data_IF_761687423503
#
_entry.id   IF_761687423503
#
_cell.length_a   1.000
_cell.length_b   1.000
_cell.length_c   1.000
_cell.angle_alpha   90.00
_cell.angle_beta   90.00
_cell.angle_gamma   90.00
#
_symmetry.space_group_name_H-M   'P 1'
#
loop_
_entity.id
_entity.type
_entity.pdbx_description
1 polymer ?
#
# COMPACT_ATOMS: atom_id res chain seq x y z
N UNK A 1 -13.37 3.36 -8.17
CA UNK A 1 -14.13 3.99 -7.13
C UNK A 1 -15.42 3.35 -7.07
N UNK A 2 -15.78 3.11 -8.34
CA UNK A 2 -17.28 2.55 -8.43
C UNK A 2 -17.27 0.91 -8.17
N UNK A 3 -15.79 -0.20 -8.31
CA UNK A 3 -15.66 -1.12 -7.61
C UNK A 3 -15.84 -1.39 -6.15
N UNK A 4 -14.78 -0.38 -5.46
CA UNK A 4 -15.07 -0.18 -4.28
C UNK A 4 -16.05 0.42 -3.32
N UNK A 5 -17.09 0.85 -3.71
CA UNK A 5 -18.39 1.45 -3.74
C UNK A 5 -18.74 0.41 -3.78
N UNK A 6 -19.56 -0.42 -4.48
CA UNK A 6 -20.10 -1.59 -4.63
C UNK A 6 -19.79 -3.13 -3.77
N UNK A 7 -18.39 -3.20 -3.53
CA UNK A 7 -18.00 -4.13 -3.02
C UNK A 7 -17.62 -4.05 -1.18
N UNK A 8 -17.79 -2.45 -1.07
CA UNK A 8 -17.41 -2.38 0.55
C UNK A 8 -18.46 -1.37 1.10
N UNK A 9 -19.06 -0.94 0.33
CA UNK A 9 -20.08 0.20 0.71
C UNK A 9 -19.54 1.67 1.61
N UNK A 10 -18.14 1.52 0.98
CA UNK A 10 -17.33 2.92 1.22
C UNK A 10 -17.06 4.10 0.09
N UNK A 11 -17.41 4.88 0.55
CA UNK A 11 -16.94 6.51 -0.45
C UNK A 11 -15.53 6.64 -0.37
N UNK A 12 -15.61 6.96 -2.04
CA UNK A 12 -14.04 8.06 -1.79
C UNK A 12 -14.39 9.30 -1.46
N UNK A 13 -13.62 9.89 -0.41
CA UNK A 13 -14.09 11.59 -0.16
C UNK A 13 -13.62 12.16 -0.62
N UNK A 14 -12.01 11.89 -1.18
CA UNK A 14 -11.24 12.61 -1.72
C UNK A 14 -10.31 12.00 -2.81
N UNK A 15 -9.40 12.61 -4.02
CA UNK A 15 -8.77 12.17 -4.69
C UNK A 15 -7.97 12.93 -5.42
N UNK A 16 -6.66 12.86 -5.11
CA UNK A 16 -5.70 13.62 -6.12
C UNK A 16 -4.47 13.33 -6.84
N UNK A 17 -4.18 13.57 -7.81
CA UNK A 17 -2.70 13.48 -8.26
C UNK A 17 -1.85 14.66 -8.27
N UNK A 18 -0.63 14.33 -8.57
CA UNK A 18 0.53 14.97 -8.07
C UNK A 18 1.38 15.06 -9.02
N UNK A 19 2.58 16.02 -9.16
CA UNK A 19 3.60 16.15 -9.88
C UNK A 19 4.51 15.91 -9.26
N UNK A 20 5.61 15.34 -9.21
CA UNK A 20 6.98 14.66 -8.60
C UNK A 20 7.62 16.91 -8.17
N UNK A 21 7.19 17.49 -8.68
CA UNK A 21 7.56 18.83 -8.54
C UNK A 21 7.00 19.47 -7.45
N UNK A 22 5.81 18.79 -7.00
CA UNK A 22 5.23 19.52 -6.14
C UNK A 22 5.50 19.00 -4.46
N UNK A 23 5.60 20.06 -3.52
CA UNK A 23 5.67 19.71 -2.32
C UNK A 23 4.63 18.72 -1.65
N UNK A 24 5.22 17.31 -0.37
CA UNK A 24 4.53 16.93 -0.21
C UNK A 24 3.84 17.57 0.95
N UNK A 25 4.46 18.37 1.44
CA UNK A 25 3.47 19.23 2.15
C UNK A 25 2.49 20.07 1.97
N UNK A 26 2.36 20.44 0.62
CA UNK A 26 1.47 20.81 0.21
C UNK A 26 0.28 20.03 -0.76
N UNK A 27 0.54 18.83 -1.02
CA UNK A 27 -0.14 17.86 -1.50
C UNK A 27 -0.82 17.10 -0.14
N UNK A 28 -0.55 17.10 1.18
CA UNK A 28 -1.41 16.69 2.29
C UNK A 28 -1.89 17.88 2.93
N UNK A 29 -1.55 18.92 2.48
CA UNK A 29 -2.10 20.18 3.39
C UNK A 29 -3.43 20.51 2.60
N UNK A 30 -3.73 20.60 1.23
CA UNK A 30 -4.66 20.42 0.50
C UNK A 30 -5.53 19.61 0.52
N UNK A 31 -4.96 17.70 0.25
CA UNK A 31 -5.78 16.67 0.61
C UNK A 31 -6.75 16.80 1.68
N UNK A 32 -5.88 17.11 3.11
CA UNK A 32 -6.60 17.11 4.33
C UNK A 32 -7.15 18.67 4.91
N UNK A 33 -7.51 19.64 4.05
CA UNK A 33 -7.90 20.51 4.31
C UNK A 33 -7.33 21.53 5.36
N UNK A 34 -5.93 21.31 5.96
CA UNK A 34 -5.64 21.75 6.99
C UNK A 34 -5.16 23.04 6.81
N UNK A 35 -4.50 23.56 5.38
CA UNK A 35 -4.72 25.00 4.87
C UNK A 35 -6.10 25.93 5.14
N UNK A 36 -6.99 25.48 4.69
CA UNK A 36 -8.28 26.03 5.54
C UNK A 36 -8.65 26.46 6.72
N UNK A 37 -8.09 25.77 7.55
CA UNK A 37 -7.91 25.34 9.29
C UNK A 37 -7.41 26.75 9.52
N UNK A 38 -5.87 26.86 8.60
CA UNK A 38 -5.14 27.96 9.29
C UNK A 38 -5.75 29.52 8.22
N UNK A 39 -6.56 29.15 7.06
CA UNK A 39 -7.34 30.54 6.67
C UNK A 39 -8.25 31.18 7.34
N UNK A 40 -8.85 29.99 7.69
CA UNK A 40 -9.99 30.39 8.98
C UNK A 40 -9.22 31.39 10.25
N UNK A 41 -7.74 29.93 10.81
CA UNK A 41 -7.55 31.27 11.96
C UNK A 41 -7.28 32.52 11.69
N UNK A 42 -6.65 32.98 10.35
CA UNK A 42 -6.19 34.01 10.39
C UNK A 42 -7.39 34.92 9.80
N UNK A 43 -8.77 34.66 9.80
CA UNK A 43 -9.64 35.70 9.28
C UNK A 43 -10.06 36.43 10.60
N UNK A 44 -10.19 34.80 11.37
CA UNK A 44 -10.68 35.10 12.83
C UNK A 44 -9.81 36.00 13.47
N UNK A 45 -8.57 35.89 13.79
CA UNK A 45 -7.61 36.81 13.96
C UNK A 45 -7.50 38.19 14.17
N UNK A 46 -7.61 38.54 12.50
CA UNK A 46 -8.04 39.56 11.84
C UNK A 46 -9.05 40.56 12.37
N UNK A 47 -10.05 39.71 12.52
CA UNK A 47 -11.73 40.20 12.80
C UNK A 47 -11.38 40.48 14.45
N UNK A 48 -10.83 39.90 15.33
CA UNK A 48 -11.02 39.98 16.71
C UNK A 48 -10.12 40.98 16.99
N UNK A 49 -8.92 41.13 15.88
CA UNK A 49 -7.35 41.97 16.31
C UNK A 49 -6.76 41.32 17.58
N UNK A 50 -6.89 40.26 17.42
CA UNK A 50 -5.80 39.20 18.19
C UNK A 50 -5.12 38.06 17.56
N UNK A 51 -4.07 37.56 18.24
CA UNK A 51 -3.72 36.79 17.67
C UNK A 51 -4.18 35.47 18.84
N UNK A 52 -4.89 34.50 17.99
CA UNK A 52 -5.24 33.31 18.34
C UNK A 52 -4.72 31.97 18.69
N UNK A 53 -4.28 31.34 19.90
CA UNK A 53 -3.83 29.98 19.53
C UNK A 53 -4.39 28.99 18.81
N UNK A 54 -3.86 28.66 18.14
CA UNK A 54 -4.23 26.86 17.10
C UNK A 54 -3.37 26.29 16.53
N UNK A 55 -4.59 25.19 16.94
CA UNK A 55 -3.83 24.15 16.26
C UNK A 55 -4.54 23.71 14.78
N UNK A 56 -4.23 23.68 13.77
CA UNK A 56 -4.50 23.49 12.65
C UNK A 56 -4.90 21.96 12.81
N UNK A 57 -6.31 22.02 12.10
CA UNK A 57 -7.60 20.57 12.19
C UNK A 57 -7.30 20.12 11.01
N UNK A 58 -6.95 19.03 10.61
CA UNK A 58 -7.73 18.00 8.93
C UNK A 58 -9.02 17.69 9.74
N UNK A 59 -9.10 17.56 8.37
CA UNK A 59 -10.51 16.56 8.19
C UNK A 59 -10.50 15.45 8.87
N UNK A 60 -12.17 15.05 9.40
CA UNK A 60 -11.71 14.10 10.49
C UNK A 60 -13.10 12.96 9.50
N UNK A 61 -13.23 13.38 8.56
CA UNK A 61 -14.01 11.86 7.18
C UNK A 61 -13.68 11.17 6.78
N UNK A 62 -12.11 11.44 7.14
CA UNK A 62 -10.88 9.71 6.56
C UNK A 62 -10.37 8.75 7.08
N UNK A 63 -10.54 7.56 6.90
CA UNK A 63 -9.90 6.60 8.20
C UNK A 63 -8.98 6.26 7.20
N UNK A 64 -9.12 6.43 6.10
CA UNK A 64 -7.78 5.57 5.61
C UNK A 64 -7.07 6.29 4.07
N UNK A 65 -6.02 6.25 4.02
CA UNK A 65 -5.61 6.96 2.78
C UNK A 65 -4.51 5.89 1.75
N UNK A 66 -5.20 5.85 0.55
CA UNK A 66 -4.45 5.27 -0.61
C UNK A 66 -3.42 5.81 -1.22
N UNK A 67 -2.22 5.06 -1.33
CA UNK A 67 -0.90 5.87 -1.65
C UNK A 67 -0.56 4.79 -2.92
N UNK A 68 -0.89 5.37 -3.90
CA UNK A 68 -0.48 4.64 -5.58
C UNK A 68 1.27 5.29 -6.40
N UNK A 69 2.06 5.21 -5.53
CA UNK A 69 3.32 5.78 -6.09
C UNK A 69 4.57 4.89 -6.20
N UNK A 70 5.87 5.32 -6.20
CA UNK A 70 6.65 4.17 -6.17
C UNK A 70 6.83 4.14 -4.89
N UNK A 71 8.38 3.32 -4.50
CA UNK A 71 8.71 3.09 -2.99
C UNK A 71 9.65 4.23 -2.84
N UNK A 72 10.17 4.49 -3.39
CA UNK A 72 11.00 6.46 -3.18
C UNK A 72 10.19 7.43 -2.97
N UNK A 73 8.74 7.30 -3.41
CA UNK A 73 7.83 8.90 -3.49
C UNK A 73 7.45 8.51 -2.21
N UNK A 74 6.78 7.19 -2.08
CA UNK A 74 6.33 6.56 -0.69
C UNK A 74 7.13 7.14 0.64
N UNK A 75 8.80 7.03 0.60
CA UNK A 75 9.46 7.46 1.44
C UNK A 75 9.80 8.53 1.78
N UNK A 76 9.45 9.46 1.03
CA UNK A 76 8.94 10.86 0.97
C UNK A 76 7.55 11.79 1.71
N UNK A 77 6.78 10.81 1.31
CA UNK A 77 5.74 11.34 1.37
C UNK A 77 4.87 10.78 2.52
N UNK A 78 5.19 9.52 3.23
CA UNK A 78 4.61 9.25 4.60
C UNK A 78 5.22 9.88 5.48
N UNK A 79 6.77 10.67 6.21
CA UNK A 79 6.83 10.64 7.07
C UNK A 79 6.28 12.62 6.87
N UNK A 80 6.10 13.00 5.64
CA UNK A 80 5.57 14.37 5.49
C UNK A 80 4.09 14.28 5.80
N UNK A 81 3.46 13.23 5.91
CA UNK A 81 1.64 13.26 6.18
C UNK A 81 1.94 13.04 8.11
N UNK A 82 2.83 12.17 8.57
CA UNK A 82 2.63 11.92 10.03
C UNK A 82 3.00 12.98 10.68
N UNK A 83 4.08 13.80 9.66
CA UNK A 83 4.61 15.15 10.46
C UNK A 83 3.31 16.18 10.56
N UNK A 84 2.74 16.03 9.70
CA UNK A 84 1.46 17.28 9.53
C UNK A 84 0.13 16.84 9.78
N UNK A 85 0.03 15.65 10.13
CA UNK A 85 -1.29 15.03 10.14
C UNK A 85 -2.32 13.81 10.72
N UNK A 86 -1.10 12.85 11.25
CA UNK A 86 -1.56 12.01 12.14
C UNK A 86 -1.13 10.36 11.97
N UNK A 87 -0.48 9.77 13.56
CA UNK A 87 -0.58 8.33 13.20
C UNK A 87 -1.67 7.60 13.29
N UNK A 88 -2.46 8.24 13.35
CA UNK A 88 -3.57 7.03 13.85
C UNK A 88 -3.96 6.82 12.10
N UNK A 89 -4.23 7.63 10.98
CA UNK A 89 -4.71 7.03 9.91
C UNK A 89 -4.07 5.49 9.45
N UNK A 90 -4.84 4.86 8.56
CA UNK A 90 -4.60 3.62 7.93
C UNK A 90 -4.08 4.00 6.56
N UNK A 91 -3.00 3.83 6.53
CA UNK A 91 -1.86 4.01 5.13
C UNK A 91 -1.77 2.92 4.09
N UNK A 92 -2.23 2.51 3.02
CA UNK A 92 -2.22 1.70 2.02
C UNK A 92 -1.48 1.91 0.74
N UNK A 93 -0.28 1.06 0.35
CA UNK A 93 0.91 2.15 -0.13
C UNK A 93 0.45 0.72 -1.43
N UNK A 94 0.09 0.82 -2.37
CA UNK A 94 0.17 0.23 -3.86
C UNK A 94 1.51 0.43 -4.65
N UNK A 95 2.48 -0.22 -4.26
CA UNK A 95 4.16 0.14 -5.33
C UNK A 95 4.23 -0.75 -5.77
N UNK A 96 5.32 -0.60 -6.35
CA UNK A 96 6.37 -1.68 -7.17
C UNK A 96 7.31 -1.89 -6.44
N UNK A 97 7.68 -3.01 -5.26
CA UNK A 97 8.55 -3.20 -4.40
C UNK A 97 10.00 -4.09 -5.42
N UNK A 98 10.13 -3.84 -6.63
CA UNK A 98 11.10 -4.30 -7.34
C UNK A 98 12.35 -3.47 -7.12
N UNK A 99 13.09 -4.60 -6.33
CA UNK A 99 14.71 -4.25 -6.22
C UNK A 99 14.70 -4.00 -4.95
N UNK A 100 13.77 -3.28 -4.43
CA UNK A 100 14.06 -2.19 -3.30
C UNK A 100 14.02 -2.80 -1.75
N UNK A 101 13.61 -4.41 -1.53
CA UNK A 101 13.62 -5.25 -0.57
C UNK A 101 14.63 -5.22 0.40
N UNK A 102 15.68 -5.06 -0.11
CA UNK A 102 16.93 -5.50 0.61
C UNK A 102 17.15 -4.06 1.79
N UNK A 103 16.60 -3.19 1.19
CA UNK A 103 16.65 -1.72 2.35
C UNK A 103 15.61 -1.01 2.67
N UNK A 104 14.74 -2.63 3.10
CA UNK A 104 13.52 -2.48 3.98
C UNK A 104 13.66 -2.55 5.83
N UNK A 105 14.77 -3.93 5.98
CA UNK A 105 15.48 -3.77 7.02
C UNK A 105 15.18 -2.75 8.07
N UNK A 106 15.65 -1.73 7.64
CA UNK A 106 16.01 -0.33 8.85
C UNK A 106 14.96 1.12 8.14
N UNK A 107 14.42 0.80 6.84
CA UNK A 107 13.49 1.66 6.86
C UNK A 107 12.11 2.24 7.72
N UNK A 108 12.70 2.88 8.65
CA UNK A 108 11.28 3.55 9.52
C UNK A 108 10.74 4.71 8.59
N UNK A 109 10.73 5.13 7.56
CA UNK A 109 10.07 6.00 6.80
C UNK A 109 8.83 5.99 6.37
N UNK A 110 9.12 4.72 6.23
CA UNK A 110 7.52 3.29 5.68
C UNK A 110 6.70 3.14 6.86
N UNK A 111 6.74 3.23 7.88
CA UNK A 111 6.22 2.72 9.38
C UNK A 111 5.14 2.76 8.86
N UNK A 112 3.93 1.92 9.86
CA UNK A 112 3.05 2.33 9.96
C UNK A 112 1.97 1.55 8.74
N UNK A 113 3.22 1.55 7.37
CA UNK A 113 2.13 1.24 5.91
C UNK A 113 1.68 -0.09 5.70
N UNK A 114 0.60 -0.31 5.14
CA UNK A 114 0.30 -1.98 4.71
C UNK A 114 0.03 -1.71 3.31
N UNK A 115 1.12 -2.86 2.86
CA UNK A 115 1.17 -3.40 1.43
C UNK A 115 0.78 -4.68 0.90
N UNK A 116 0.71 -4.96 -0.01
CA UNK A 116 0.68 -6.24 -0.56
C UNK A 116 1.75 -6.68 -1.50
N UNK A 117 1.84 -7.57 -1.48
CA UNK A 117 2.97 -8.29 -2.75
C UNK A 117 2.48 -9.78 -3.04
N UNK A 118 3.45 -10.49 -3.90
CA UNK A 118 4.09 -11.58 -4.37
C UNK A 118 4.49 -11.68 -2.83
N UNK A 119 4.44 -13.46 -2.05
CA UNK A 119 5.12 -13.90 -1.40
C UNK A 119 6.73 -14.00 -1.55
N UNK A 120 7.04 -14.19 -2.96
CA UNK A 120 8.17 -14.38 -3.91
C UNK A 120 9.45 -13.12 -3.75
N UNK A 121 8.58 -11.66 -3.68
CA UNK A 121 8.93 -10.83 -4.06
C UNK A 121 9.36 -10.19 -2.04
N UNK A 122 8.63 -11.00 -1.31
CA UNK A 122 8.85 -10.26 0.42
C UNK A 122 9.90 -11.42 0.87
N UNK A 123 10.85 -10.48 1.82
CA UNK A 123 11.58 -11.69 2.77
C UNK A 123 11.38 -13.02 3.24
N UNK A 124 10.43 -13.98 2.52
CA UNK A 124 9.84 -15.02 3.02
C UNK A 124 11.23 -16.27 2.83
N UNK A 125 11.01 -17.06 3.64
CA UNK A 125 11.99 -18.26 2.90
C UNK A 125 11.87 -19.30 1.93
N UNK A 126 12.20 -19.02 0.50
CA UNK A 126 12.30 -19.26 -0.55
C UNK A 126 12.57 -21.23 -0.45
N UNK A 127 11.91 -21.96 -1.42
CA UNK A 127 12.67 -23.33 -1.28
C UNK A 127 13.97 -23.42 -2.20
N UNK A 128 14.84 -24.17 -1.67
CA UNK A 128 16.64 -24.59 -2.18
C UNK A 128 16.38 -23.98 -3.64
N UNK A 129 16.04 -24.50 -4.64
CA UNK A 129 16.06 -24.46 -6.21
C UNK A 129 15.73 -23.24 -6.59
N UNK A 130 15.37 -22.24 -5.86
CA UNK A 130 15.14 -20.74 -6.03
C UNK A 130 15.57 -20.11 -5.39
N UNK A 131 16.14 -20.04 -4.35
CA UNK A 131 17.29 -19.24 -3.34
C UNK A 131 18.62 -19.06 -3.98
N UNK A 132 18.80 -19.68 -5.62
CA UNK A 132 20.43 -19.55 -6.13
C UNK A 132 19.52 -18.26 -7.84
N UNK A 133 18.33 -17.93 -7.04
CA UNK A 133 18.38 -16.63 -7.76
C UNK A 133 18.84 -15.76 -7.81
N UNK A 134 19.18 -15.00 -8.67
CA UNK A 134 19.99 -13.52 -8.04
C UNK A 134 19.37 -12.50 -8.08
N UNK A 135 17.92 -12.43 -8.99
CA UNK A 135 17.29 -11.00 -8.73
C UNK A 135 15.73 -11.53 -8.93
N UNK A 136 15.00 -11.11 -8.33
CA UNK A 136 13.66 -11.53 -7.78
C UNK A 136 12.41 -10.19 -8.68
N UNK A 137 12.13 -11.06 -9.56
CA UNK A 137 10.60 -10.30 -10.37
C UNK A 137 9.56 -11.10 -10.43
N UNK A 138 8.63 -10.18 -10.75
CA UNK A 138 6.90 -10.36 -10.40
C UNK A 138 6.77 -11.45 -11.69
N UNK A 139 7.48 -11.13 -12.56
CA UNK A 139 7.31 -11.90 -14.28
C UNK A 139 7.87 -13.35 -14.05
N UNK A 140 8.78 -13.25 -13.48
CA UNK A 140 9.18 -14.60 -13.21
C UNK A 140 8.56 -15.46 -12.23
N UNK A 141 7.87 -15.50 -10.75
CA UNK A 141 7.11 -15.61 -10.19
C UNK A 141 5.73 -15.74 -10.90
N UNK A 142 5.50 -15.12 -12.12
CA UNK A 142 4.03 -15.79 -12.74
C UNK A 142 4.17 -16.64 -13.64
N UNK A 143 5.23 -16.63 -14.23
CA UNK A 143 5.89 -17.48 -15.13
C UNK A 143 5.82 -19.05 -14.72
N UNK A 144 6.72 -19.11 -13.57
CA UNK A 144 6.64 -20.01 -12.75
C UNK A 144 5.49 -20.93 -12.41
N UNK A 145 4.64 -19.85 -11.89
CA UNK A 145 3.36 -20.52 -11.15
C UNK A 145 2.29 -20.68 -12.54
N UNK A 146 2.86 -20.27 -13.42
CA UNK A 146 1.87 -20.66 -14.94
C UNK A 146 2.07 -22.03 -15.43
N UNK A 147 3.55 -22.42 -15.44
CA UNK A 147 3.97 -23.58 -15.63
C UNK A 147 3.49 -24.79 -14.54
N UNK A 148 3.55 -24.44 -13.51
CA UNK A 148 3.14 -25.15 -12.87
C UNK A 148 1.88 -26.04 -12.74
N UNK A 149 0.70 -24.55 -13.03
CA UNK A 149 -0.62 -25.08 -13.10
C UNK A 149 -0.90 -25.50 -13.84
N UNK A 150 -0.05 -25.30 -15.42
CA UNK A 150 -0.30 -26.35 -16.42
C UNK A 150 0.50 -27.94 -16.18
N UNK A 151 1.54 -27.89 -15.39
CA UNK A 151 1.84 -29.75 -14.87
C UNK A 151 0.39 -30.37 -14.21
N UNK A 152 -0.30 -29.43 -12.99
CA UNK A 152 -1.15 -29.42 -12.45
C UNK A 152 -2.33 -30.44 -13.32
N UNK A 153 -2.59 -29.33 -14.27
CA UNK A 153 -4.00 -29.27 -15.27
C UNK A 153 -3.52 -30.77 -16.00
N UNK A 154 -2.16 -31.16 -16.14
CA UNK A 154 -2.13 -32.00 -17.31
C UNK A 154 -2.18 -33.75 -15.92
N UNK A 155 -2.03 -33.29 -15.11
CA UNK A 155 -1.90 -34.88 -14.05
C UNK A 155 -3.31 -34.92 -13.44
N UNK A 156 -3.71 -33.86 -13.09
CA UNK A 156 -5.52 -34.07 -12.72
C UNK A 156 -6.33 -33.47 -12.96
N UNK A 157 -7.61 -34.30 -13.48
CA UNK A 157 -8.45 -34.16 -14.69
C UNK A 157 -9.60 -32.99 -13.67
N UNK A 158 -9.38 -32.48 -12.59
CA UNK A 158 -10.40 -31.90 -11.84
C UNK A 158 -9.40 -31.27 -10.88
N UNK A 159 -9.47 -29.94 -10.66
CA UNK A 159 -8.60 -29.16 -9.91
C UNK A 159 -9.50 -28.41 -8.77
N UNK A 160 -10.88 -28.46 -9.03
CA UNK A 160 -11.99 -27.77 -8.78
C UNK A 160 -11.79 -27.63 -7.10
N UNK A 161 -11.83 -26.18 -6.41
CA UNK A 161 -11.54 -26.38 -5.01
C UNK A 161 -10.39 -26.96 -4.55
N UNK A 162 -9.30 -27.15 -4.99
CA UNK A 162 -8.25 -27.01 -4.97
C UNK A 162 -7.28 -26.01 -4.42
N UNK A 163 -6.57 -26.04 -3.90
CA UNK A 163 -5.64 -24.64 -3.44
C UNK A 163 -4.14 -25.14 -3.61
N UNK A 164 -3.25 -24.34 -4.15
CA UNK A 164 -1.67 -24.46 -4.90
C UNK A 164 -1.35 -23.52 -4.29
N UNK A 165 -0.03 -23.41 -3.44
CA UNK A 165 0.80 -22.37 -2.69
C UNK A 165 2.27 -22.02 -3.93
N UNK A 166 1.67 -20.96 -4.43
CA UNK A 166 2.17 -20.95 -5.46
C UNK A 166 3.16 -19.43 -5.21
N UNK A 167 4.33 -19.02 -6.28
CA UNK A 167 5.09 -17.74 -6.06
C UNK A 167 4.15 -16.49 -5.76
N UNK A 168 3.20 -16.33 -6.53
CA UNK A 168 2.64 -15.47 -6.55
C UNK A 168 1.46 -15.29 -5.27
N UNK A 169 1.31 -16.49 -4.47
CA UNK A 169 0.38 -16.81 -3.54
C UNK A 169 -0.53 -18.06 -3.47
N UNK A 170 -1.71 -18.04 -2.77
CA UNK A 170 -2.46 -18.97 -2.99
C UNK A 170 -3.71 -19.16 -4.19
N UNK A 171 -3.18 -19.77 -5.12
CA UNK A 171 -4.36 -19.85 -6.21
C UNK A 171 -4.99 -21.31 -6.07
N UNK A 172 -6.45 -20.42 -5.26
CA UNK A 172 -8.06 -21.14 -6.00
C UNK A 172 -8.24 -21.32 -6.98
N UNK A 173 -8.58 -22.88 -7.32
CA UNK A 173 -9.49 -23.33 -8.90
C UNK A 173 -10.75 -23.24 -8.52
N UNK A 174 -11.58 -22.23 -9.21
CA UNK A 174 -12.99 -22.74 -9.07
C UNK A 174 -13.45 -23.14 -10.50
N UNK A 175 -14.90 -23.26 -10.72
CA UNK A 175 -14.99 -24.24 -12.43
C UNK A 175 -14.65 -23.25 -13.55
N UNK A 176 -14.53 -21.81 -13.28
CA UNK A 176 -14.14 -21.12 -14.96
C UNK A 176 -13.10 -20.01 -14.24
N UNK A 177 -12.86 -20.18 -13.31
CA UNK A 177 -12.00 -19.28 -12.75
C UNK A 177 -10.98 -19.11 -11.84
N UNK A 178 -9.61 -18.72 -11.72
CA UNK A 178 -8.61 -18.90 -10.73
C UNK A 178 -8.43 -17.54 -9.96
N UNK A 179 -9.08 -17.76 -8.69
CA UNK A 179 -8.77 -16.53 -7.88
C UNK A 179 -7.25 -16.89 -6.93
N UNK A 180 -6.59 -15.61 -6.80
CA UNK A 180 -4.98 -15.35 -6.41
C UNK A 180 -5.12 -14.62 -5.04
N UNK A 181 -4.80 -15.07 -4.33
CA UNK A 181 -4.13 -14.42 -2.28
C UNK A 181 -3.16 -14.40 -2.29
N UNK A 182 -2.61 -13.12 -2.71
CA UNK A 182 -1.42 -12.26 -2.40
C UNK A 182 -1.12 -12.10 -1.03
N UNK A 183 0.28 -12.20 -0.39
CA UNK A 183 0.65 -11.46 1.03
C UNK A 183 0.21 -9.85 1.57
N UNK A 184 -0.85 -9.78 2.40
CA UNK A 184 -0.43 -8.89 2.86
C UNK A 184 0.54 -8.22 3.55
N UNK A 185 1.08 -7.23 3.59
CA UNK A 185 2.06 -7.04 5.47
C UNK A 185 1.77 -5.23 5.71
N UNK A 186 2.24 -5.67 6.78
CA UNK A 186 2.75 -4.03 7.11
C UNK A 186 4.17 -3.96 7.91
N UNK A 187 4.74 -2.78 7.20
CA UNK A 187 5.42 -2.05 8.19
C UNK A 187 5.85 -1.78 9.56
N UNK A 188 6.37 -2.45 10.06
CA UNK A 188 6.23 -2.14 11.50
C UNK A 188 8.32 -2.25 11.72
N UNK A 189 8.97 -1.44 13.25
CA UNK A 189 10.17 -0.92 13.27
C UNK A 189 11.11 -1.76 12.32
N UNK A 190 10.64 -1.21 10.88
CA UNK A 190 11.30 -1.81 10.25
C UNK A 190 11.39 -2.80 9.40
N UNK A 191 10.49 -3.42 9.93
CA UNK A 191 10.50 -5.28 9.24
C UNK A 191 8.99 -5.14 8.81
N UNK A 192 8.65 -6.28 8.17
CA UNK A 192 7.74 -6.93 7.34
C UNK A 192 6.74 -8.01 8.72
N UNK A 193 5.75 -7.07 9.14
CA UNK A 193 4.55 -8.01 9.75
C UNK A 193 3.83 -8.36 9.05
N UNK A 194 3.72 -9.83 8.90
CA UNK A 194 2.67 -10.58 7.85
C UNK A 194 1.17 -10.66 8.18
N UNK A 195 0.31 -9.71 7.46
CA UNK A 195 -1.16 -9.98 8.25
C UNK A 195 -1.81 -10.95 7.13
N UNK A 196 -2.24 -12.13 8.21
CA UNK A 196 -2.65 -13.51 7.64
C UNK A 196 -4.57 -12.88 7.70
#
# INVERSE_FOLDING_TARGET
GEIWKKNFNKKIAEYKTFNKTESSQDIFSNLLLSEQSLKRKRKLSRTISKDIEHKSRTRQDIDTLFLSVNIQEARGLKPALDYNYFNSMEVFLASDWEGDIQFLNEDKDLEGVTSIDFPFMLPITLPEDLKVLQTKTRNFAIGYDAFEIVLLLKSERNLKGTNYKGLTGVITFNDKTIKRKSTIFRIKNGNFEFLN
#
